data_IF_566361788900
#
_entry.id   IF_566361788900
#
_cell.length_a   1.000
_cell.length_b   1.000
_cell.length_c   1.000
_cell.angle_alpha   90.00
_cell.angle_beta   90.00
_cell.angle_gamma   90.00
#
_symmetry.space_group_name_H-M   'P 1'
#
loop_
_entity.id
_entity.type
_entity.pdbx_description
1 polymer ?
#
# COMPACT_ATOMS: atom_id res chain seq x y z
N UNK A 1 12.31 -19.98 2.20
CA UNK A 1 10.80 -19.72 1.16
C UNK A 1 10.43 -18.22 1.72
N UNK A 2 10.29 -17.29 0.87
CA UNK A 2 9.32 -15.81 1.37
C UNK A 2 8.06 -16.13 0.94
N UNK A 3 7.65 -15.78 1.98
CA UNK A 3 6.14 -15.03 1.69
C UNK A 3 5.23 -14.04 0.88
N UNK A 4 4.56 -14.15 0.29
CA UNK A 4 4.07 -12.93 -0.96
C UNK A 4 2.44 -12.95 -0.69
N UNK A 5 2.42 -11.37 -0.61
CA UNK A 5 0.75 -11.20 -0.47
C UNK A 5 0.21 -10.94 -1.31
N UNK A 6 -1.07 -11.54 -1.84
CA UNK A 6 -1.56 -11.54 -3.17
C UNK A 6 -2.97 -11.04 -2.64
N UNK A 7 -3.92 -10.63 -3.75
CA UNK A 7 -5.25 -10.39 -3.68
C UNK A 7 -6.14 -10.58 -5.19
N UNK A 8 -7.08 -10.94 -4.55
CA UNK A 8 -8.29 -11.51 -5.53
C UNK A 8 -8.41 -10.25 -6.22
N UNK A 9 -8.66 -11.17 -7.78
CA UNK A 9 -9.37 -9.56 -8.17
C UNK A 9 -11.22 -10.50 -8.48
N UNK A 10 -11.87 -10.22 -8.20
CA UNK A 10 -13.53 -10.14 -8.17
C UNK A 10 -13.71 -10.34 -9.83
N UNK A 11 -14.69 -10.86 -10.19
CA UNK A 11 -15.39 -10.61 -11.29
C UNK A 11 -15.69 -9.92 -11.82
N UNK A 12 -16.38 -9.13 -10.84
CA UNK A 12 -16.42 -7.04 -11.37
C UNK A 12 -15.87 -6.70 -11.08
N UNK A 13 -14.26 -6.64 -11.26
CA UNK A 13 -13.22 -6.19 -11.23
C UNK A 13 -12.72 -5.59 -10.23
N UNK A 14 -13.70 -5.23 -8.82
CA UNK A 14 -13.06 -5.10 -7.50
C UNK A 14 -12.35 -5.91 -6.83
N UNK A 15 -11.21 -5.32 -5.82
CA UNK A 15 -10.84 -5.93 -4.97
C UNK A 15 -11.04 -6.90 -4.28
N UNK A 16 -10.68 -7.98 -3.74
CA UNK A 16 -11.22 -9.18 -3.05
C UNK A 16 -10.29 -9.39 -1.80
N UNK A 17 -10.43 -10.54 -1.39
CA UNK A 17 -9.54 -10.45 -0.03
C UNK A 17 -7.81 -10.36 -0.40
N UNK A 18 -7.21 -10.09 0.59
CA UNK A 18 -5.81 -10.26 0.38
C UNK A 18 -5.01 -11.59 1.30
N UNK A 19 -4.15 -12.32 0.82
CA UNK A 19 -3.76 -13.55 1.57
C UNK A 19 -2.18 -13.78 1.02
N UNK A 20 -1.76 -14.76 1.82
CA UNK A 20 -0.31 -15.10 1.99
C UNK A 20 0.20 -16.00 1.24
N UNK A 21 0.86 -15.89 0.28
CA UNK A 21 1.53 -16.99 -0.50
C UNK A 21 2.49 -17.13 -0.06
N UNK A 22 3.03 -18.86 -0.30
CA UNK A 22 4.70 -18.90 0.04
C UNK A 22 5.06 -19.75 -1.51
N UNK A 23 6.32 -18.74 -1.85
CA UNK A 23 6.53 -19.00 -3.41
C UNK A 23 8.35 -19.25 -3.32
N UNK A 24 8.55 -19.94 -4.27
CA UNK A 24 9.79 -19.82 -4.33
C UNK A 24 10.29 -18.67 -4.65
N UNK A 25 11.36 -17.91 -4.77
CA UNK A 25 12.15 -16.62 -5.63
C UNK A 25 12.35 -16.73 -6.83
N UNK A 26 12.82 -18.28 -6.74
CA UNK A 26 13.40 -18.59 -8.66
C UNK A 26 11.23 -18.69 -9.70
N UNK A 27 10.90 -19.13 -8.82
CA UNK A 27 9.34 -19.13 -9.48
C UNK A 27 8.72 -17.94 -9.77
N UNK A 28 7.54 -17.91 -11.20
CA UNK A 28 7.06 -16.47 -11.51
C UNK A 28 5.90 -16.26 -10.85
N UNK A 29 5.65 -15.30 -10.39
CA UNK A 29 4.40 -14.90 -9.88
C UNK A 29 2.50 -15.48 -10.15
N UNK A 30 2.22 -16.56 -9.03
CA UNK A 30 1.08 -16.75 -9.36
C UNK A 30 0.04 -15.94 -10.22
N UNK A 31 -1.04 -16.12 -10.96
CA UNK A 31 -1.72 -15.54 -11.92
C UNK A 31 -2.98 -15.85 -11.25
N UNK A 32 -3.27 -17.41 -10.70
CA UNK A 32 -4.75 -17.41 -10.16
C UNK A 32 -4.62 -17.89 -8.69
N UNK A 33 -5.80 -17.86 -8.15
CA UNK A 33 -5.72 -18.28 -6.72
C UNK A 33 -5.56 -20.00 -6.90
N UNK A 34 -4.96 -20.52 -5.77
CA UNK A 34 -4.86 -22.12 -5.55
C UNK A 34 -6.12 -22.94 -5.02
N UNK A 35 -7.16 -22.09 -4.29
CA UNK A 35 -8.35 -22.67 -3.68
C UNK A 35 -9.77 -22.29 -4.60
N UNK A 36 -9.44 -21.05 -4.77
CA UNK A 36 -10.58 -20.41 -5.71
C UNK A 36 -10.85 -20.27 -7.30
N UNK A 37 -9.40 -20.47 -8.01
CA UNK A 37 -9.25 -20.53 -9.30
C UNK A 37 -9.39 -18.68 -9.53
N UNK A 38 -9.73 -18.05 -8.73
CA UNK A 38 -9.95 -16.72 -9.15
C UNK A 38 -8.53 -15.71 -9.59
N UNK A 39 -8.41 -14.74 -10.25
CA UNK A 39 -7.43 -13.94 -10.75
C UNK A 39 -6.84 -13.18 -9.56
N UNK A 40 -5.46 -13.42 -9.29
CA UNK A 40 -4.91 -12.76 -8.18
C UNK A 40 -3.78 -12.28 -8.54
N UNK A 41 -3.64 -10.69 -8.02
CA UNK A 41 -2.20 -9.97 -8.62
C UNK A 41 -1.66 -9.88 -7.30
N UNK A 42 -0.19 -9.42 -7.13
CA UNK A 42 0.56 -9.45 -6.21
C UNK A 42 0.67 -7.55 -5.58
N UNK A 43 0.47 -7.85 -4.24
CA UNK A 43 0.28 -6.50 -3.23
C UNK A 43 1.73 -6.34 -3.11
N UNK A 44 2.21 -4.91 -3.13
CA UNK A 44 3.43 -4.61 -2.49
C UNK A 44 2.75 -3.63 -1.14
N UNK A 45 3.39 -3.84 0.27
CA UNK A 45 3.23 -3.16 1.08
C UNK A 45 3.51 -1.70 0.90
N UNK A 46 2.95 -1.28 1.27
CA UNK A 46 3.47 0.70 0.92
C UNK A 46 4.61 0.73 2.37
N UNK A 47 5.97 0.90 1.82
CA UNK A 47 7.06 0.78 3.20
C UNK A 47 6.57 1.97 4.23
N UNK A 48 6.65 1.25 5.64
CA UNK A 48 6.30 1.97 6.87
C UNK A 48 7.94 3.20 6.62
N UNK A 49 7.37 4.57 6.12
CA UNK A 49 8.02 5.53 5.89
C UNK A 49 7.59 6.48 6.65
N UNK A 50 8.21 6.59 7.55
CA UNK A 50 8.28 8.35 8.52
C UNK A 50 8.24 9.68 8.19
N UNK A 51 7.51 9.45 6.94
CA UNK A 51 7.17 10.93 6.37
C UNK A 51 5.44 11.96 7.06
N UNK A 52 4.80 10.82 7.38
CA UNK A 52 3.67 11.12 7.78
C UNK A 52 3.80 12.26 8.91
N UNK A 53 4.03 11.34 10.20
CA UNK A 53 4.27 12.15 11.62
C UNK A 53 5.30 12.20 12.18
N UNK A 54 6.19 12.58 11.26
CA UNK A 54 7.54 13.01 12.07
C UNK A 54 7.39 14.31 12.21
N UNK A 55 8.60 14.37 13.57
CA UNK A 55 8.95 16.11 13.53
C UNK A 55 9.34 17.32 12.51
N UNK A 56 9.81 17.21 11.38
CA UNK A 56 10.54 17.29 10.50
C UNK A 56 8.38 18.03 9.29
N UNK A 57 8.34 16.87 9.52
CA UNK A 57 6.69 16.87 8.24
C UNK A 57 6.22 17.92 9.28
N UNK A 58 5.68 17.61 10.50
CA UNK A 58 4.60 18.72 11.42
C UNK A 58 5.28 19.93 11.14
N UNK A 59 6.61 20.00 11.60
CA UNK A 59 7.34 21.76 11.49
C UNK A 59 6.93 22.32 9.76
N UNK A 60 6.69 21.64 8.91
CA UNK A 60 6.62 22.09 7.01
C UNK A 60 5.35 22.08 7.38
N UNK A 61 4.68 21.39 7.96
CA UNK A 61 2.93 21.61 7.95
C UNK A 61 2.12 22.81 7.99
N UNK A 62 3.08 23.39 9.80
CA UNK A 62 2.88 24.25 10.65
C UNK A 62 4.02 25.61 10.31
N UNK A 63 4.29 25.05 9.28
CA UNK A 63 5.22 26.37 8.95
C UNK A 63 4.54 27.90 8.44
N UNK A 64 5.01 29.16 8.44
CA UNK A 64 4.09 30.11 8.44
C UNK A 64 3.53 30.20 6.79
N UNK A 65 5.13 30.36 5.74
CA UNK A 65 4.65 30.11 4.24
C UNK A 65 3.21 28.77 3.71
N UNK A 66 3.52 27.81 4.93
CA UNK A 66 2.41 26.68 4.47
C UNK A 66 1.05 27.08 4.79
N UNK A 67 0.65 27.59 6.04
CA UNK A 67 -0.18 27.96 6.93
C UNK A 67 -1.33 29.37 6.03
N UNK A 68 -0.46 29.95 5.59
CA UNK A 68 -0.79 31.36 5.01
C UNK A 68 -1.23 30.72 3.12
N UNK A 69 -0.15 29.83 2.57
CA UNK A 69 -0.86 29.05 1.31
C UNK A 69 -2.14 28.48 1.56
N UNK A 70 -2.31 28.26 2.32
CA UNK A 70 -3.77 27.62 2.70
C UNK A 70 -5.20 28.45 3.19
N UNK A 71 -4.46 29.55 3.16
CA UNK A 71 -5.67 30.68 3.94
C UNK A 71 -5.91 30.34 5.19
N UNK A 72 -4.51 30.08 5.92
CA UNK A 72 -4.87 30.22 7.55
C UNK A 72 -4.16 31.46 7.77
N UNK A 73 -4.13 31.92 9.21
CA UNK A 73 -3.12 32.80 9.52
C UNK A 73 -2.76 32.99 11.10
N UNK A 74 -1.19 32.04 11.50
CA UNK A 74 -0.90 31.58 12.92
C UNK A 74 -0.94 33.31 13.27
N UNK A 75 -1.39 33.57 14.64
CA UNK A 75 -1.35 35.00 16.18
C UNK A 75 -0.94 34.26 17.00
#
# INVERSE_FOLDING_TARGET
MPTYVYQEILPDGSDGEAFEYIQSMSEEAIKLHPKTGNPVRKVFHAPNVSSKYTEGSTKNKLSDENVEKHGFTRY
#
